data_IF_208110222905
#
_entry.id   IF_208110222905
#
_cell.length_a   1.000
_cell.length_b   1.000
_cell.length_c   1.000
_cell.angle_alpha   90.00
_cell.angle_beta   90.00
_cell.angle_gamma   90.00
#
_symmetry.space_group_name_H-M   'P 1'
#
loop_
_entity.id
_entity.type
_entity.pdbx_description
1 polymer ?
#
# COMPACT_ATOMS: atom_id res chain seq x y z
N UNK A 1 -34.18 1.27 -63.55
CA UNK A 1 -35.22 1.96 -63.50
C UNK A 1 -34.79 2.99 -62.74
N UNK A 2 -35.65 4.05 -62.59
CA UNK A 2 -36.11 5.30 -62.18
C UNK A 2 -35.99 5.90 -60.38
N UNK A 3 -35.72 6.80 -59.56
CA UNK A 3 -35.67 7.98 -60.03
C UNK A 3 -35.87 8.69 -58.84
N UNK A 4 -35.06 9.73 -58.17
CA UNK A 4 -35.38 10.86 -57.07
C UNK A 4 -36.44 10.36 -55.56
N UNK A 5 -36.10 11.17 -54.65
CA UNK A 5 -35.51 12.39 -54.32
C UNK A 5 -36.77 13.11 -53.25
N UNK A 6 -36.48 13.84 -52.18
CA UNK A 6 -36.76 15.58 -51.68
C UNK A 6 -38.33 15.37 -50.65
N UNK A 7 -37.94 16.23 -49.33
CA UNK A 7 -37.99 16.91 -48.35
C UNK A 7 -39.31 16.34 -47.32
N UNK A 8 -39.26 16.36 -46.04
CA UNK A 8 -39.08 17.83 -45.75
C UNK A 8 -40.05 18.59 -44.62
N UNK A 9 -39.88 18.43 -43.11
CA UNK A 9 -40.56 19.35 -42.15
C UNK A 9 -40.79 19.70 -41.01
N UNK A 10 -40.20 20.39 -39.90
CA UNK A 10 -40.31 20.60 -38.91
C UNK A 10 -41.49 20.52 -38.08
N UNK A 11 -41.95 20.32 -37.14
CA UNK A 11 -42.62 21.21 -36.07
C UNK A 11 -42.13 21.11 -34.72
N UNK A 12 -41.79 22.33 -34.32
CA UNK A 12 -41.67 22.87 -32.69
C UNK A 12 -42.85 23.42 -32.33
N UNK A 13 -43.44 23.23 -31.08
CA UNK A 13 -43.93 24.01 -30.46
C UNK A 13 -44.23 24.12 -28.79
N UNK A 14 -44.13 24.53 -27.80
CA UNK A 14 -43.88 24.96 -26.67
C UNK A 14 -45.03 26.12 -26.36
N UNK A 15 -45.16 25.83 -24.65
CA UNK A 15 -45.80 26.71 -24.01
C UNK A 15 -47.15 26.65 -24.15
N UNK A 16 -47.59 26.39 -22.62
CA UNK A 16 -48.69 27.10 -22.20
C UNK A 16 -48.80 26.97 -20.45
N UNK A 17 -48.62 28.75 -19.99
CA UNK A 17 -49.01 29.13 -18.74
C UNK A 17 -50.08 29.31 -18.23
N UNK A 18 -50.47 28.75 -16.58
CA UNK A 18 -51.69 29.98 -16.18
C UNK A 18 -51.71 29.57 -14.80
N UNK A 19 -51.90 30.57 -14.14
CA UNK A 19 -52.06 31.15 -12.97
C UNK A 19 -53.73 30.71 -12.28
N UNK A 20 -52.85 30.69 -10.37
CA UNK A 20 -54.45 30.76 -9.79
C UNK A 20 -54.14 30.10 -8.47
N UNK A 21 -53.51 30.84 -7.35
CA UNK A 21 -53.70 31.69 -6.61
C UNK A 21 -54.76 31.34 -5.16
N UNK A 22 -54.96 31.70 -4.49
CA UNK A 22 -55.42 31.87 -2.63
C UNK A 22 -55.40 30.77 -2.09
N UNK A 23 -54.64 30.85 -0.95
CA UNK A 23 -55.35 31.53 0.33
C UNK A 23 -56.02 30.92 1.87
N UNK A 24 -55.82 31.97 2.86
CA UNK A 24 -56.77 31.77 4.11
C UNK A 24 -56.04 30.86 4.86
N UNK A 25 -55.53 30.96 6.16
CA UNK A 25 -55.66 31.66 7.21
C UNK A 25 -56.02 31.18 8.77
N UNK A 26 -55.08 31.13 9.92
CA UNK A 26 -55.64 31.19 11.07
C UNK A 26 -54.84 30.09 11.74
N UNK A 27 -54.08 30.87 12.90
CA UNK A 27 -54.55 31.30 13.94
C UNK A 27 -54.46 30.55 15.03
N UNK A 28 -53.83 30.73 16.08
CA UNK A 28 -52.87 31.54 17.60
C UNK A 28 -53.07 30.78 18.87
N UNK A 29 -52.34 31.35 19.44
CA UNK A 29 -52.37 30.62 21.20
C UNK A 29 -51.13 30.44 21.48
N UNK A 30 -49.70 30.72 22.08
CA UNK A 30 -49.85 31.60 23.42
C UNK A 30 -50.41 30.84 24.82
N UNK A 31 -49.34 30.82 25.67
CA UNK A 31 -49.48 30.84 27.04
C UNK A 31 -48.72 29.95 27.20
N UNK A 32 -47.72 29.05 28.42
CA UNK A 32 -47.43 29.36 29.65
C UNK A 32 -46.45 29.44 30.39
N UNK A 33 -45.40 30.16 30.98
CA UNK A 33 -44.44 30.15 31.84
C UNK A 33 -44.97 29.62 33.19
N UNK A 34 -43.88 28.64 34.04
CA UNK A 34 -43.97 29.32 35.10
C UNK A 34 -42.70 28.19 35.78
N UNK A 35 -41.77 29.42 36.32
CA UNK A 35 -40.71 29.43 37.59
C UNK A 35 -40.49 28.73 38.66
N UNK A 36 -39.59 28.46 39.47
CA UNK A 36 -39.75 28.56 40.67
C UNK A 36 -39.78 26.64 41.37
N UNK A 37 -38.55 26.15 42.51
CA UNK A 37 -37.44 26.81 43.18
C UNK A 37 -36.51 25.28 43.23
N UNK A 38 -35.76 25.56 43.76
CA UNK A 38 -34.89 25.68 44.61
C UNK A 38 -34.20 24.85 46.06
N UNK A 39 -33.50 25.01 46.44
CA UNK A 39 -33.28 24.09 47.68
C UNK A 39 -32.77 22.62 47.84
N UNK A 40 -32.03 21.63 48.24
CA UNK A 40 -30.37 22.32 48.55
C UNK A 40 -29.89 21.34 50.19
N UNK A 41 -28.80 21.54 49.99
CA UNK A 41 -28.44 21.31 50.93
C UNK A 41 -28.58 19.70 50.93
N UNK A 42 -27.21 18.97 52.32
CA UNK A 42 -25.68 19.21 52.99
C UNK A 42 -25.30 17.83 52.76
N UNK A 43 -24.06 17.54 53.57
CA UNK A 43 -22.82 18.21 54.23
C UNK A 43 -21.41 16.99 54.25
N UNK A 44 -20.64 17.60 54.03
CA UNK A 44 -19.85 17.87 55.07
C UNK A 44 -18.80 16.49 55.34
N UNK A 45 -17.60 16.33 55.76
CA UNK A 45 -16.46 17.49 55.62
C UNK A 45 -15.04 16.80 56.35
N UNK A 46 -14.09 16.79 55.99
CA UNK A 46 -12.47 16.71 56.91
C UNK A 46 -11.33 16.52 56.11
N UNK A 47 -10.60 17.46 55.77
CA UNK A 47 -9.93 18.37 56.74
C UNK A 47 -8.35 17.56 57.07
N UNK A 48 -7.27 17.84 57.15
CA UNK A 48 -6.25 18.60 56.97
C UNK A 48 -5.12 18.05 56.80
N UNK A 49 -3.69 18.58 56.75
CA UNK A 49 -3.69 19.94 56.82
C UNK A 49 -2.04 20.73 56.52
N UNK A 50 -1.51 21.90 56.24
CA UNK A 50 -0.62 22.54 56.49
C UNK A 50 0.90 22.12 57.28
N UNK A 51 2.08 22.36 56.65
CA UNK A 51 2.41 23.83 57.22
C UNK A 51 3.89 23.81 56.24
N UNK A 52 4.08 25.51 55.73
CA UNK A 52 5.15 25.87 55.83
C UNK A 52 6.43 26.05 55.52
N UNK A 53 7.47 26.76 54.65
CA UNK A 53 8.65 27.56 55.03
C UNK A 53 9.92 26.87 54.11
N UNK A 54 10.82 27.51 53.70
CA UNK A 54 11.08 29.12 53.28
C UNK A 54 12.36 29.09 52.52
N UNK A 55 12.88 30.20 51.83
CA UNK A 55 13.68 31.03 51.28
C UNK A 55 15.27 30.35 51.02
N UNK A 56 16.06 30.33 50.13
CA UNK A 56 16.53 32.12 49.68
C UNK A 56 17.37 31.54 48.45
N UNK A 57 17.14 32.80 47.53
CA UNK A 57 18.34 33.17 46.66
C UNK A 57 19.77 32.36 45.93
N UNK A 58 20.29 33.11 44.78
CA UNK A 58 20.31 34.00 44.12
C UNK A 58 20.47 33.98 42.80
N UNK A 59 20.36 34.62 41.42
CA UNK A 59 21.14 35.85 41.28
C UNK A 59 22.52 35.64 40.27
N UNK A 60 22.64 36.34 39.73
CA UNK A 60 23.51 36.75 38.26
C UNK A 60 23.08 35.89 37.30
N UNK A 61 22.76 36.55 35.92
CA UNK A 61 23.28 37.50 35.15
C UNK A 61 24.54 37.42 33.90
N UNK A 62 23.85 37.55 32.97
CA UNK A 62 24.93 38.05 31.69
C UNK A 62 24.66 36.89 30.68
N UNK A 63 24.53 37.52 28.87
CA UNK A 63 24.26 38.84 28.60
C UNK A 63 25.49 38.85 27.23
N UNK A 64 24.13 38.90 26.51
CA UNK A 64 24.66 39.77 24.52
C UNK A 64 26.20 38.50 23.69
N UNK A 65 25.58 38.04 22.86
CA UNK A 65 25.21 38.87 21.86
C UNK A 65 25.78 38.54 20.36
N UNK A 66 24.77 39.36 18.95
CA UNK A 66 24.95 39.00 17.98
C UNK A 66 26.72 39.23 16.79
N UNK A 67 26.93 38.16 15.72
CA UNK A 67 27.48 38.69 15.35
C UNK A 67 27.30 38.06 13.77
N UNK A 68 26.91 38.39 12.86
CA UNK A 68 27.10 38.24 11.11
C UNK A 68 28.08 37.89 10.64
N UNK A 69 28.89 37.63 9.96
CA UNK A 69 29.35 37.74 8.58
C UNK A 69 29.89 36.72 7.45
N UNK A 70 29.19 37.26 6.36
CA UNK A 70 29.47 36.51 4.78
C UNK A 70 31.29 36.43 4.40
N UNK A 71 31.43 35.18 3.73
CA UNK A 71 32.72 35.18 2.92
C UNK A 71 32.91 34.07 2.31
N UNK A 72 33.11 33.26 1.06
CA UNK A 72 33.01 34.19 0.26
C UNK A 72 34.38 32.93 -0.99
N UNK A 73 34.17 32.77 -2.03
CA UNK A 73 34.50 31.56 -3.24
C UNK A 73 36.36 31.78 -3.13
N UNK A 74 36.97 30.01 -3.16
CA UNK A 74 37.97 29.73 -3.75
C UNK A 74 38.55 28.59 -4.49
N UNK A 75 38.23 28.00 -5.92
CA UNK A 75 38.55 27.14 -6.67
C UNK A 75 39.97 27.22 -7.09
N UNK A 76 41.14 26.33 -6.35
CA UNK A 76 41.56 25.53 -7.92
C UNK A 76 42.38 24.06 -7.15
N UNK A 77 42.60 23.25 -8.75
CA UNK A 77 42.91 22.42 -9.31
C UNK A 77 44.28 21.79 -8.62
N UNK A 78 44.49 20.47 -8.33
CA UNK A 78 45.85 20.00 -9.12
C UNK A 78 45.51 18.20 -8.26
N UNK A 79 45.57 17.05 -9.45
CA UNK A 79 46.43 16.40 -9.81
C UNK A 79 47.44 15.84 -9.88
N UNK A 80 47.12 14.28 -10.01
CA UNK A 80 48.23 13.34 -10.47
C UNK A 80 49.06 12.41 -9.38
N UNK A 81 49.01 11.36 -8.98
CA UNK A 81 49.67 10.67 -8.38
C UNK A 81 49.26 9.02 -8.63
N UNK A 82 50.39 7.99 -9.45
CA UNK A 82 49.71 6.94 -9.36
C UNK A 82 51.00 5.66 -8.86
N UNK A 83 50.27 4.33 -8.61
CA UNK A 83 51.10 3.35 -8.24
C UNK A 83 50.63 2.51 -7.20
N UNK A 84 50.52 1.20 -7.05
CA UNK A 84 50.79 0.24 -8.11
C UNK A 84 50.70 -1.02 -7.26
N UNK A 85 50.03 -1.73 -7.23
CA UNK A 85 50.08 -3.38 -7.30
C UNK A 85 50.88 -4.48 -5.66
N UNK A 86 49.66 -5.08 -5.50
CA UNK A 86 50.23 -6.54 -4.96
C UNK A 86 49.94 -6.27 -2.93
N UNK A 87 49.20 -7.30 -2.43
CA UNK A 87 48.97 -9.00 -2.77
C UNK A 87 49.23 -9.82 -1.69
N UNK A 88 48.16 -10.71 -0.84
CA UNK A 88 48.54 -11.21 -0.50
C UNK A 88 48.47 -11.52 1.68
N UNK A 89 47.09 -11.84 1.88
CA UNK A 89 47.13 -13.02 3.49
C UNK A 89 47.33 -12.43 4.32
N UNK A 90 46.42 -12.54 5.27
CA UNK A 90 46.33 -12.48 7.09
C UNK A 90 44.96 -13.44 7.34
N UNK A 91 44.83 -14.33 7.48
CA UNK A 91 44.02 -15.28 8.32
C UNK A 91 44.25 -14.81 9.92
N UNK A 92 42.96 -14.99 10.72
CA UNK A 92 42.47 -15.79 11.85
C UNK A 92 41.90 -14.58 13.20
N UNK A 93 41.02 -15.07 13.68
CA UNK A 93 40.76 -14.70 15.58
C UNK A 93 39.21 -13.80 15.76
N UNK A 94 38.31 -14.54 15.90
CA UNK A 94 37.10 -14.22 15.75
C UNK A 94 36.73 -13.38 17.34
N UNK A 95 35.75 -12.90 17.22
CA UNK A 95 34.83 -12.88 18.10
C UNK A 95 33.33 -12.93 17.87
N UNK A 96 32.96 -13.77 18.60
CA UNK A 96 31.31 -14.18 18.52
C UNK A 96 30.61 -13.47 19.45
N UNK A 97 29.53 -12.60 18.85
CA UNK A 97 29.24 -11.65 19.52
C UNK A 97 27.58 -11.43 18.60
N UNK A 98 26.83 -12.37 19.00
CA UNK A 98 24.86 -12.22 18.79
C UNK A 98 24.79 -11.97 17.59
N UNK A 99 24.36 -12.97 16.40
CA UNK A 99 23.74 -12.30 15.25
C UNK A 99 22.26 -12.96 15.24
N UNK A 100 21.69 -12.82 16.67
CA UNK A 100 20.15 -13.75 16.74
C UNK A 100 19.40 -11.99 16.68
N UNK A 101 19.49 -10.94 17.33
CA UNK A 101 19.04 -9.46 17.89
C UNK A 101 18.84 -9.32 16.03
N UNK A 102 19.61 -9.61 15.07
CA UNK A 102 20.02 -8.79 13.85
C UNK A 102 18.80 -9.67 12.98
N UNK A 103 18.43 -10.22 13.16
CA UNK A 103 17.47 -11.70 12.39
C UNK A 103 15.92 -10.86 12.46
N UNK A 104 15.46 -10.90 14.04
CA UNK A 104 14.10 -9.94 13.76
C UNK A 104 13.86 -8.59 13.00
N UNK A 105 15.24 -7.82 12.63
CA UNK A 105 14.64 -6.53 11.82
C UNK A 105 15.18 -6.89 10.72
N UNK A 106 14.93 -7.75 9.99
CA UNK A 106 15.07 -7.94 8.69
C UNK A 106 14.12 -8.35 7.47
N UNK A 107 12.78 -8.19 8.04
CA UNK A 107 11.33 -7.87 7.20
C UNK A 107 10.59 -6.82 7.67
N UNK A 108 11.14 -5.62 6.79
CA UNK A 108 10.93 -4.98 6.51
C UNK A 108 9.65 -4.67 6.30
N UNK A 109 8.62 -4.65 6.95
CA UNK A 109 7.71 -4.75 6.90
C UNK A 109 6.68 -4.17 4.92
N UNK A 110 6.67 -4.72 4.37
CA UNK A 110 6.67 -3.77 2.63
C UNK A 110 5.13 -3.19 2.78
N UNK A 111 5.06 -2.03 2.94
CA UNK A 111 4.03 -1.37 2.88
C UNK A 111 3.79 -0.04 4.20
N UNK A 112 4.62 -0.58 5.19
CA UNK A 112 4.72 0.34 6.23
C UNK A 112 4.73 1.99 5.90
N UNK A 113 4.06 2.99 6.23
CA UNK A 113 3.80 4.50 5.51
C UNK A 113 3.13 4.55 4.28
N UNK A 114 2.29 3.49 3.94
CA UNK A 114 1.76 3.55 2.46
C UNK A 114 0.71 4.08 2.67
N UNK A 115 -0.29 5.07 2.01
CA UNK A 115 -1.63 5.85 2.26
C UNK A 115 -2.64 5.07 2.04
N UNK A 116 -3.92 5.26 1.94
CA UNK A 116 -4.43 4.10 2.32
C UNK A 116 -6.19 4.53 2.33
N UNK A 117 -7.21 4.03 1.39
CA UNK A 117 -8.31 4.39 1.39
C UNK A 117 -9.30 2.76 1.89
N UNK A 118 -10.71 3.03 2.20
CA UNK A 118 -11.29 1.77 2.44
C UNK A 118 -11.31 0.84 1.16
N UNK A 119 -11.66 -0.28 1.53
CA UNK A 119 -11.65 -1.51 -0.01
C UNK A 119 -12.84 -1.64 0.32
N UNK A 120 -12.85 -3.20 -0.74
CA UNK A 120 -13.87 -3.58 -1.33
C UNK A 120 -15.00 -4.04 -0.15
N UNK A 121 -14.15 -5.05 0.74
CA UNK A 121 -14.63 -5.45 2.03
C UNK A 121 -14.97 -4.84 3.33
N UNK A 122 -14.87 -3.72 2.59
CA UNK A 122 -15.25 -2.77 3.96
C UNK A 122 -16.69 -2.86 4.64
N UNK A 123 -16.30 -3.13 6.30
CA UNK A 123 -18.16 -2.82 6.91
C UNK A 123 -17.78 -2.25 7.99
N UNK A 124 -16.85 -0.97 8.17
CA UNK A 124 -16.34 -0.59 9.35
C UNK A 124 -17.48 0.78 9.40
N UNK A 125 -18.45 1.02 8.94
CA UNK A 125 -18.99 1.89 8.28
C UNK A 125 -17.85 3.75 8.26
N UNK A 126 -17.90 4.74 9.26
CA UNK A 126 -17.45 5.89 9.14
C UNK A 126 -15.71 5.77 9.64
N UNK A 127 -15.31 4.50 10.44
CA UNK A 127 -13.89 5.06 11.14
C UNK A 127 -12.87 5.76 10.08
N UNK A 128 -13.09 5.46 8.78
CA UNK A 128 -12.13 6.16 8.47
C UNK A 128 -12.56 8.09 7.87
N UNK A 129 -13.69 8.07 8.18
CA UNK A 129 -14.26 9.40 7.96
C UNK A 129 -14.81 9.03 7.00
N UNK A 130 -15.75 8.16 6.07
CA UNK A 130 -16.53 8.31 4.71
C UNK A 130 -15.37 8.07 3.66
N UNK A 131 -16.49 7.73 2.57
CA UNK A 131 -15.06 6.85 1.34
C UNK A 131 -14.75 8.08 0.96
N UNK A 132 -13.43 7.76 0.32
CA UNK A 132 -12.31 8.86 -0.10
C UNK A 132 -11.20 9.22 0.89
N UNK A 133 -11.61 8.90 2.35
CA UNK A 133 -10.64 9.91 3.55
C UNK A 133 -9.31 8.63 3.44
N UNK A 134 -8.50 9.32 4.01
CA UNK A 134 -7.03 8.92 4.11
C UNK A 134 -6.38 8.63 5.04
N UNK A 135 -5.83 7.23 5.34
CA UNK A 135 -4.93 7.03 6.30
C UNK A 135 -3.79 6.20 5.90
N UNK A 136 -2.94 6.36 7.51
CA UNK A 136 -0.96 5.93 7.02
C UNK A 136 -1.78 4.29 7.54
N UNK A 137 -0.97 3.35 7.17
CA UNK A 137 -0.52 1.91 7.20
C UNK A 137 0.86 2.40 8.43
N UNK A 138 0.51 1.77 9.43
CA UNK A 138 1.11 2.25 10.65
C UNK A 138 2.51 0.87 11.15
N UNK A 139 1.96 0.04 11.46
CA UNK A 139 2.43 -1.36 11.21
C UNK A 139 1.45 -2.39 10.69
N UNK A 140 2.25 -3.95 10.16
CA UNK A 140 1.29 -4.94 10.87
C UNK A 140 1.75 -6.01 11.73
N UNK A 141 -0.02 -6.39 12.29
CA UNK A 141 -0.37 -7.00 13.46
C UNK A 141 0.35 -8.56 12.91
N UNK A 142 -0.07 -9.14 11.54
CA UNK A 142 0.01 -10.40 11.14
C UNK A 142 -0.28 -10.21 9.87
N UNK A 143 0.62 -11.27 8.98
CA UNK A 143 0.40 -11.23 7.10
C UNK A 143 -1.38 -11.03 6.71
N UNK A 144 -2.56 -11.29 7.89
CA UNK A 144 -3.95 -11.03 7.26
C UNK A 144 -4.19 -9.78 8.08
N UNK A 145 -3.12 -8.86 9.11
CA UNK A 145 -3.83 -7.80 10.16
C UNK A 145 -2.86 -7.01 10.21
N UNK A 146 -3.35 -5.90 9.75
CA UNK A 146 -2.96 -4.11 9.75
C UNK A 146 -3.49 -3.30 10.51
N UNK A 147 -2.59 -2.23 11.68
CA UNK A 147 -3.09 -1.71 12.06
C UNK A 147 -3.05 -0.03 10.76
N UNK A 148 -3.91 0.93 10.82
CA UNK A 148 -4.07 1.86 10.37
C UNK A 148 -4.38 3.07 10.91
N UNK A 149 -3.54 4.15 10.92
CA UNK A 149 -3.82 5.66 11.50
C UNK A 149 -4.74 6.55 10.59
N UNK A 150 -5.63 6.57 10.43
CA UNK A 150 -6.97 7.37 9.91
C UNK A 150 -6.90 8.73 9.78
N UNK A 151 -6.38 10.25 8.89
CA UNK A 151 -5.78 10.94 9.19
C UNK A 151 -6.83 12.20 10.16
N UNK A 152 -8.48 11.37 10.20
CA UNK A 152 -8.95 12.09 11.35
C UNK A 152 -8.58 11.85 12.51
N UNK A 153 -7.78 10.89 12.97
CA UNK A 153 -6.82 10.49 14.51
C UNK A 153 -7.28 8.80 14.84
N UNK A 154 -8.43 8.75 14.22
CA UNK A 154 -9.13 7.22 14.56
C UNK A 154 -7.70 5.96 14.20
N UNK A 155 -7.46 5.25 15.18
CA UNK A 155 -6.48 3.97 14.89
C UNK A 155 -7.05 2.76 14.91
N UNK A 156 -7.21 1.73 14.05
CA UNK A 156 -7.88 0.55 14.17
C UNK A 156 -6.99 -0.44 13.45
N UNK A 157 -7.43 -2.04 13.50
CA UNK A 157 -6.65 -2.97 13.15
C UNK A 157 -7.74 -3.15 11.79
N UNK A 158 -7.57 -3.61 10.41
CA UNK A 158 -8.30 -4.58 9.19
C UNK A 158 -7.87 -5.48 8.82
N UNK A 159 -8.43 -6.25 8.06
CA UNK A 159 -7.98 -7.04 7.09
C UNK A 159 -7.46 -7.18 5.90
N UNK A 160 -6.13 -7.95 5.73
CA UNK A 160 -5.33 -7.41 4.17
C UNK A 160 -5.44 -8.95 3.75
N UNK A 161 -5.87 -9.86 4.12
CA UNK A 161 -6.03 -11.15 3.36
C UNK A 161 -7.64 -11.92 3.44
N UNK A 162 -7.57 -12.99 2.76
CA UNK A 162 -9.42 -13.20 2.56
C UNK A 162 -10.07 -12.07 2.25
N UNK A 163 -10.12 -11.24 2.95
CA UNK A 163 -10.59 -9.96 2.85
C UNK A 163 -10.12 -8.80 2.94
N UNK A 164 -10.60 -8.20 1.89
CA UNK A 164 -9.31 -7.06 1.54
C UNK A 164 -10.46 -5.51 1.94
N UNK A 165 -10.02 -4.76 3.76
CA UNK A 165 -10.73 -3.77 3.93
C UNK A 165 -9.59 -2.59 3.55
N UNK A 166 -9.17 -2.73 2.69
CA UNK A 166 -8.42 -1.29 2.53
C UNK A 166 -7.81 -1.16 0.84
N UNK A 167 -7.34 0.04 0.45
CA UNK A 167 -6.75 0.03 -0.96
C UNK A 167 -5.50 0.65 -0.78
N UNK A 168 -4.78 0.49 -1.48
CA UNK A 168 -3.56 1.53 -1.66
C UNK A 168 -4.03 2.78 -2.30
N UNK A 169 -3.78 3.75 -1.90
CA UNK A 169 -3.81 5.37 -2.73
C UNK A 169 -2.56 5.21 -2.88
N UNK A 170 -1.65 5.41 -2.60
CA UNK A 170 -0.12 5.91 -2.78
C UNK A 170 1.03 5.05 -2.09
N UNK A 171 1.54 4.04 -2.67
CA UNK A 171 2.76 3.81 -1.46
C UNK A 171 4.12 4.45 -1.93
N UNK A 172 4.54 5.28 -2.42
CA UNK A 172 5.57 6.08 -2.72
C UNK A 172 6.24 6.69 -1.27
N UNK A 173 5.35 6.95 -0.14
CA UNK A 173 5.75 6.98 0.99
C UNK A 173 6.91 5.90 1.54
N UNK A 174 6.26 4.78 1.75
CA UNK A 174 7.05 3.37 1.70
C UNK A 174 8.30 3.45 0.97
N UNK A 175 8.69 4.27 -0.17
CA UNK A 175 10.11 4.01 -0.17
C UNK A 175 10.17 3.42 -1.51
N UNK A 176 9.35 2.52 -1.75
CA UNK A 176 9.11 1.66 -3.00
C UNK A 176 9.37 2.50 -4.43
N UNK A 177 10.08 1.63 -5.26
CA UNK A 177 10.40 2.48 -6.37
C UNK A 177 10.97 1.17 -7.88
N UNK A 178 10.67 1.58 -8.90
CA UNK A 178 10.90 0.90 -10.20
C UNK A 178 12.14 1.23 -10.43
N UNK A 179 13.07 1.19 -10.17
CA UNK A 179 14.26 1.49 -10.75
C UNK A 179 14.74 0.83 -12.03
N UNK A 180 15.50 1.76 -13.16
CA UNK A 180 15.31 1.70 -14.69
C UNK A 180 13.75 2.49 -15.15
N UNK A 181 13.24 2.71 -14.36
CA UNK A 181 11.39 3.65 -15.45
C UNK A 181 11.57 4.93 -14.95
N UNK A 182 11.04 5.87 -15.34
CA UNK A 182 10.66 7.01 -15.71
C UNK A 182 9.24 7.79 -15.70
N UNK A 183 8.50 8.48 -15.75
CA UNK A 183 7.30 9.08 -15.60
C UNK A 183 7.32 9.76 -17.53
N UNK A 184 6.89 9.38 -18.01
CA UNK A 184 6.58 10.18 -19.34
C UNK A 184 6.37 11.58 -19.37
N UNK A 185 4.95 11.71 -18.22
CA UNK A 185 4.84 12.95 -18.23
C UNK A 185 5.81 14.61 -17.30
N UNK A 186 5.83 13.95 -15.70
CA UNK A 186 6.08 14.49 -14.92
C UNK A 186 8.15 14.24 -14.91
N UNK A 187 8.28 13.47 -15.51
CA UNK A 187 9.49 12.91 -15.71
C UNK A 187 10.44 12.33 -14.29
N UNK A 188 9.01 12.06 -13.52
CA UNK A 188 9.98 11.66 -11.96
C UNK A 188 10.70 10.34 -12.46
N UNK A 189 12.20 10.08 -12.03
CA UNK A 189 13.04 8.94 -12.25
C UNK A 189 13.35 8.41 -10.89
N UNK A 190 13.95 7.46 -10.18
CA UNK A 190 12.91 6.43 -10.61
C UNK A 190 11.18 6.81 -10.37
N UNK A 191 10.21 5.70 -10.77
CA UNK A 191 8.68 5.87 -10.57
C UNK A 191 8.84 5.71 -9.15
N UNK A 192 8.58 6.13 -8.09
CA UNK A 192 8.34 5.79 -6.45
C UNK A 192 6.96 5.51 -6.97
N UNK A 193 6.04 4.70 -5.92
CA UNK A 193 5.18 3.97 -5.48
C UNK A 193 4.72 3.02 -6.76
N UNK A 194 3.29 2.79 -7.16
CA UNK A 194 2.76 2.19 -8.50
C UNK A 194 3.16 2.68 -9.41
N UNK A 195 3.67 1.70 -10.51
CA UNK A 195 4.19 1.78 -11.73
C UNK A 195 2.61 1.42 -12.61
N UNK A 196 2.09 2.28 -13.63
CA UNK A 196 1.49 2.63 -14.50
C UNK A 196 1.69 2.67 -16.28
N UNK A 197 1.60 1.24 -16.52
CA UNK A 197 2.51 1.02 -17.71
C UNK A 197 1.56 1.19 -19.21
N UNK A 198 1.74 2.09 -19.70
CA UNK A 198 0.38 2.16 -21.32
C UNK A 198 0.32 0.59 -21.91
N UNK A 199 -0.32 -0.17 -21.95
CA UNK A 199 -0.82 -1.25 -22.52
C UNK A 199 -0.68 -0.93 -24.36
N UNK A 200 -1.12 0.18 -24.47
CA UNK A 200 -0.71 0.30 -25.99
C UNK A 200 0.51 0.87 -27.07
N UNK A 201 0.96 1.82 -25.81
CA UNK A 201 2.23 2.76 -26.21
C UNK A 201 3.52 1.98 -26.19
N UNK A 202 4.39 1.99 -26.82
CA UNK A 202 5.56 1.03 -26.88
C UNK A 202 6.74 1.93 -25.62
N UNK A 203 6.84 1.46 -24.68
CA UNK A 203 7.97 1.98 -23.69
C UNK A 203 7.51 3.58 -22.61
N UNK A 204 5.66 3.21 -22.53
CA UNK A 204 5.22 4.73 -22.27
C UNK A 204 4.95 4.41 -20.56
N UNK A 205 4.71 4.96 -19.40
CA UNK A 205 5.17 4.92 -18.15
C UNK A 205 4.47 6.22 -17.84
N UNK A 206 4.19 5.97 -16.26
CA UNK A 206 3.05 7.00 -15.57
C UNK A 206 3.36 6.58 -13.97
N UNK A 207 3.96 7.73 -13.12
CA UNK A 207 3.22 7.58 -11.72
C UNK A 207 2.14 7.84 -10.96
N UNK A 208 1.79 7.79 -10.28
CA UNK A 208 0.52 7.20 -9.21
C UNK A 208 -0.51 8.88 -9.67
N UNK A 209 0.27 9.97 -9.36
CA UNK A 209 0.13 11.28 -9.56
C UNK A 209 -0.02 11.63 -11.21
N UNK A 210 0.50 11.19 -11.82
CA UNK A 210 0.10 11.58 -13.34
C UNK A 210 -0.81 10.77 -14.00
N UNK A 211 -0.87 9.14 -13.57
CA UNK A 211 -2.10 7.90 -14.21
C UNK A 211 -3.15 8.78 -13.35
N UNK A 212 -3.54 9.29 -12.07
CA UNK A 212 -4.81 9.60 -11.64
C UNK A 212 -4.87 11.20 -11.79
N UNK A 213 -4.12 11.87 -12.68
CA UNK A 213 -4.31 13.52 -12.70
C UNK A 213 -4.56 13.43 -13.83
N UNK A 214 -5.23 12.25 -14.77
CA UNK A 214 -5.56 12.30 -16.17
C UNK A 214 -4.68 12.71 -17.27
N UNK A 215 -3.60 12.27 -17.01
CA UNK A 215 -2.19 12.52 -18.27
C UNK A 215 -2.25 10.98 -18.89
N UNK A 216 -1.69 11.55 -20.31
CA UNK A 216 -1.63 10.49 -21.30
C UNK A 216 -3.59 10.41 -21.95
N UNK A 217 -3.62 9.24 -22.91
CA UNK A 217 -4.85 9.00 -23.24
C UNK A 217 -5.67 8.34 -22.49
N UNK A 218 -6.98 8.45 -22.02
CA UNK A 218 -7.78 8.24 -20.58
C UNK A 218 -8.75 7.10 -21.63
N UNK A 219 -8.41 6.76 -23.13
CA UNK A 219 -8.87 5.50 -23.74
C UNK A 219 -7.91 4.49 -23.27
N UNK A 220 -6.91 4.81 -23.50
CA UNK A 220 -5.50 3.53 -23.37
C UNK A 220 -5.78 2.79 -22.03
N UNK A 221 -5.53 1.34 -22.30
CA UNK A 221 -5.75 0.71 -20.70
C UNK A 221 -4.44 0.83 -20.13
N UNK A 222 -4.22 0.00 -19.47
CA UNK A 222 -3.15 0.50 -18.09
C UNK A 222 -2.75 -0.93 -17.61
N UNK A 223 -1.24 -1.46 -17.54
CA UNK A 223 -1.14 -2.62 -16.45
C UNK A 223 -0.99 -1.58 -15.52
N UNK A 224 -1.33 -2.05 -14.27
CA UNK A 224 -0.96 -1.62 -12.88
C UNK A 224 0.32 -2.47 -12.70
N UNK A 225 1.25 -2.04 -12.01
CA UNK A 225 2.43 -2.97 -11.53
C UNK A 225 2.66 -2.35 -9.77
N UNK A 226 2.18 -2.49 -9.08
CA UNK A 226 2.33 -2.01 -7.46
C UNK A 226 3.53 -2.21 -7.03
N UNK A 227 4.25 -3.30 -7.11
CA UNK A 227 5.54 -3.57 -6.48
C UNK A 227 6.55 -3.72 -8.14
N UNK A 228 7.99 -3.63 -7.74
CA UNK A 228 9.00 -4.07 -8.51
C UNK A 228 9.10 -5.76 -8.47
N UNK A 229 9.04 -6.18 -9.64
CA UNK A 229 8.91 -7.63 -10.09
C UNK A 229 7.61 -8.31 -9.83
N UNK A 230 6.37 -7.50 -9.41
CA UNK A 230 4.85 -7.82 -9.32
C UNK A 230 3.86 -8.09 -10.49
N UNK A 231 3.55 -8.80 -10.35
CA UNK A 231 2.78 -8.97 -11.32
C UNK A 231 2.02 -8.14 -12.32
N UNK A 232 2.38 -8.15 -13.71
CA UNK A 232 0.97 -6.55 -14.64
C UNK A 232 -0.52 -7.22 -14.98
N UNK A 233 -1.22 -6.38 -14.13
CA UNK A 233 -2.55 -6.34 -14.01
C UNK A 233 -3.04 -5.52 -14.70
N UNK A 234 -4.19 -6.10 -16.08
CA UNK A 234 -4.56 -5.33 -16.94
C UNK A 234 -5.79 -4.21 -16.52
N UNK A 235 -6.03 -3.14 -16.80
CA UNK A 235 -7.01 -2.37 -15.83
C UNK A 235 -7.90 -1.86 -17.56
N UNK A 236 -9.11 -1.66 -16.96
CA UNK A 236 -9.92 -1.16 -17.80
C UNK A 236 -9.70 0.40 -17.91
N UNK A 237 -9.55 1.50 -19.19
CA UNK A 237 -9.79 2.61 -19.73
C UNK A 237 -10.53 3.32 -18.76
N UNK A 238 -9.21 4.34 -18.09
CA UNK A 238 -9.96 5.08 -17.54
C UNK A 238 -11.05 6.26 -17.67
N UNK A 239 -11.42 6.56 -19.09
CA UNK A 239 -12.32 7.14 -19.38
C UNK A 239 -13.83 7.09 -18.96
N UNK A 240 -14.14 5.54 -18.78
CA UNK A 240 -15.38 4.55 -18.30
C UNK A 240 -15.19 4.62 -16.48
N UNK A 241 -13.77 4.75 -15.97
CA UNK A 241 -13.73 4.30 -14.34
C UNK A 241 -14.48 5.78 -13.60
N UNK A 242 -14.70 5.19 -13.15
CA UNK A 242 -15.51 6.27 -12.01
C UNK A 242 -13.93 6.72 -11.21
N UNK A 243 -14.14 8.31 -10.84
CA UNK A 243 -13.43 8.67 -9.99
C UNK A 243 -13.85 9.11 -9.21
N UNK A 244 -13.08 8.73 -7.65
CA UNK A 244 -13.39 9.62 -6.53
C UNK A 244 -12.18 10.61 -5.72
N UNK A 245 -12.65 11.55 -4.97
CA UNK A 245 -12.01 12.45 -4.51
C UNK A 245 -11.55 12.02 -3.21
N UNK A 246 -10.41 12.22 -2.69
CA UNK A 246 -9.53 11.56 -1.29
C UNK A 246 -9.64 13.16 -0.63
N UNK A 247 -9.51 12.72 0.37
CA UNK A 247 -9.91 13.37 1.82
C UNK A 247 -8.87 13.20 2.90
N UNK A 248 -8.54 14.37 3.22
CA UNK A 248 -8.05 14.00 4.55
C UNK A 248 -6.58 15.14 4.87
N UNK A 249 -5.14 14.74 5.33
CA UNK A 249 -4.27 15.77 5.22
C UNK A 249 -3.44 16.21 4.29
N UNK A 250 -4.60 17.60 3.52
CA UNK A 250 -4.05 17.98 2.35
C UNK A 250 -3.96 19.64 2.08
N UNK A 251 -3.19 19.94 1.22
CA UNK A 251 -3.44 21.31 1.61
C UNK A 251 -4.53 22.46 1.82
N UNK A 252 -4.12 22.88 2.72
CA UNK A 252 -5.67 23.71 3.48
C UNK A 252 -6.56 23.02 4.85
N UNK A 253 -5.91 22.05 4.95
CA UNK A 253 -6.67 21.02 5.79
C UNK A 253 -5.75 21.58 7.29
N UNK A 254 -6.78 21.89 8.16
CA UNK A 254 -6.69 22.13 9.63
C UNK A 254 -6.49 21.02 10.25
N UNK A 255 -5.08 21.14 10.79
CA UNK A 255 -4.45 20.08 11.70
C UNK A 255 -4.40 20.31 12.96
N UNK A 256 -3.76 19.23 13.92
CA UNK A 256 -3.67 19.35 15.54
C UNK A 256 -2.58 18.18 15.39
N UNK A 257 -1.54 18.57 16.47
CA UNK A 257 -0.85 17.19 16.64
C UNK A 257 -1.29 16.05 16.45
N UNK A 258 -0.87 14.85 16.21
CA UNK A 258 -1.01 13.68 16.19
C UNK A 258 -0.67 13.17 17.20
N UNK A 259 -0.75 11.29 16.54
CA UNK A 259 -0.49 10.07 18.01
C UNK A 259 1.22 10.18 18.02
N UNK A 260 1.46 10.23 16.73
CA UNK A 260 3.06 10.33 16.84
C UNK A 260 4.36 11.34 16.98
N UNK A 261 3.33 12.61 17.92
CA UNK A 261 3.56 13.91 17.76
C UNK A 261 4.92 13.55 18.96
N UNK A 262 6.45 14.05 18.73
CA UNK A 262 7.67 14.42 18.95
C UNK A 262 8.17 15.19 19.09
N UNK A 263 6.97 16.23 18.71
CA UNK A 263 7.88 18.13 18.52
C UNK A 263 7.66 18.67 19.33
N UNK A 264 7.51 18.86 20.75
CA UNK A 264 7.57 19.58 21.90
C UNK A 264 6.01 20.47 21.91
N UNK A 265 6.64 21.73 22.29
CA UNK A 265 4.90 22.70 21.92
C UNK A 265 5.89 23.67 20.84
N UNK A 266 5.90 23.06 19.34
CA UNK A 266 6.27 23.96 18.39
C UNK A 266 4.96 24.28 17.82
N UNK A 267 3.67 23.81 17.90
CA UNK A 267 2.12 23.91 17.96
C UNK A 267 1.76 24.75 18.66
N UNK A 268 2.49 25.16 19.55
CA UNK A 268 1.74 26.20 20.80
C UNK A 268 0.90 25.20 22.13
N UNK A 269 1.45 24.06 21.69
CA UNK A 269 0.75 23.13 23.01
C UNK A 269 -0.60 22.19 22.41
N UNK A 270 -1.04 21.43 23.47
CA UNK A 270 -2.20 20.88 23.03
C UNK A 270 -3.66 21.15 22.61
N UNK A 271 -3.99 20.74 21.48
CA UNK A 271 -5.38 21.21 20.63
C UNK A 271 -5.10 22.57 20.28
N UNK A 272 -3.63 23.02 19.70
CA UNK A 272 -3.12 24.09 18.73
C UNK A 272 -3.24 23.72 17.80
N UNK A 273 -3.90 24.57 17.14
CA UNK A 273 -4.43 23.96 15.35
C UNK A 273 -3.25 24.87 14.45
N UNK A 274 -3.21 23.90 13.28
CA UNK A 274 -2.51 24.85 12.27
C UNK A 274 -3.11 24.22 11.01
N UNK A 275 -2.58 24.99 9.55
CA UNK A 275 -2.90 24.44 8.58
C UNK A 275 -1.96 24.08 7.37
N UNK A 276 -2.72 22.73 7.05
CA UNK A 276 -1.52 22.10 6.00
C UNK A 276 -1.52 22.91 4.88
N UNK A 277 -0.15 23.74 4.39
CA UNK A 277 0.04 24.43 3.17
C UNK A 277 0.72 24.41 2.29
N UNK A 278 1.42 22.73 2.39
CA UNK A 278 1.66 21.49 0.95
C UNK A 278 2.16 20.02 1.81
N UNK A 279 1.97 19.37 0.40
CA UNK A 279 2.34 17.99 1.38
C UNK A 279 3.89 17.92 0.48
N UNK A 280 5.19 17.56 1.20
CA UNK A 280 6.51 17.34 0.96
C UNK A 280 6.72 15.78 0.60
N UNK A 281 8.39 15.63 0.89
CA UNK A 281 9.03 14.42 0.51
C UNK A 281 9.94 14.81 2.10
N UNK A 282 9.17 13.52 3.04
CA UNK A 282 10.26 13.55 4.21
C UNK A 282 11.79 13.41 4.11
N UNK A 283 12.28 12.89 3.16
CA UNK A 283 13.18 12.42 2.43
C UNK A 283 12.99 11.95 1.05
N UNK A 284 13.94 12.21 -0.22
CA UNK A 284 14.32 11.87 -1.33
C UNK A 284 14.06 10.29 -1.64
N UNK A 285 14.14 9.53 -0.86
CA UNK A 285 13.71 8.20 -0.70
C UNK A 285 12.38 7.87 0.05
N UNK A 286 11.59 8.76 0.21
CA UNK A 286 10.55 8.75 0.83
C UNK A 286 9.56 10.06 0.10
N UNK A 287 9.18 9.63 -1.08
CA UNK A 287 8.25 11.31 -1.33
C UNK A 287 6.90 11.29 -0.48
N UNK A 288 6.54 12.64 -0.60
CA UNK A 288 4.84 12.57 -0.39
C UNK A 288 4.80 12.40 1.05
N UNK A 289 5.73 12.12 1.57
CA UNK A 289 5.15 11.86 2.97
C UNK A 289 5.27 12.32 4.70
N UNK A 290 5.69 13.88 4.06
CA UNK A 290 5.49 14.86 5.30
C UNK A 290 4.29 15.73 4.32
N UNK A 291 4.10 16.73 5.76
CA UNK A 291 3.27 17.91 5.58
C UNK A 291 3.84 19.06 6.45
N UNK A 292 3.40 20.23 5.38
CA UNK A 292 4.47 21.64 6.16
C UNK A 292 3.23 22.37 5.90
N UNK A 293 3.64 22.69 7.52
CA UNK A 293 2.21 23.34 8.15
C UNK A 293 2.68 24.03 8.99
N UNK A 294 1.78 25.40 8.90
CA UNK A 294 1.19 26.84 9.20
C UNK A 294 0.88 26.85 10.59
N UNK A 295 1.10 26.84 11.68
CA UNK A 295 0.55 26.89 12.98
C UNK A 295 -0.39 28.49 13.27
N UNK A 296 -1.48 28.51 13.97
CA UNK A 296 -2.10 29.43 14.27
C UNK A 296 -0.93 30.34 15.09
N UNK A 297 -0.33 30.09 15.53
CA UNK A 297 0.58 30.97 16.39
C UNK A 297 1.92 31.53 15.67
N UNK A 298 2.09 31.21 14.45
CA UNK A 298 3.11 31.52 13.23
C UNK A 298 4.24 30.50 13.28
N UNK A 299 4.12 29.64 14.21
CA UNK A 299 5.04 28.76 13.65
C UNK A 299 5.25 28.01 12.41
N UNK A 300 6.28 27.68 12.33
CA UNK A 300 5.80 26.97 10.83
C UNK A 300 7.25 25.35 11.17
N UNK A 301 6.71 23.82 10.38
CA UNK A 301 7.34 23.14 10.35
C UNK A 301 6.81 22.07 9.51
N UNK A 302 7.83 21.51 8.86
CA UNK A 302 7.36 19.79 8.43
C UNK A 302 7.18 18.73 9.67
N UNK A 303 6.22 17.78 8.88
CA UNK A 303 6.02 16.95 10.15
C UNK A 303 5.51 15.52 9.28
N UNK A 304 5.53 14.44 9.94
CA UNK A 304 5.46 13.26 9.28
C UNK A 304 3.62 13.24 9.03
N UNK A 305 4.01 12.31 7.76
CA UNK A 305 2.64 11.94 7.15
C UNK A 305 2.64 10.66 6.28
N UNK A 306 2.78 9.64 7.08
CA UNK A 306 3.12 8.72 5.89
C UNK A 306 5.03 7.65 6.48
N UNK A 307 5.69 8.77 6.41
CA UNK A 307 6.94 8.45 6.84
C UNK A 307 7.07 7.68 7.96
N UNK A 308 7.82 6.37 7.80
CA UNK A 308 8.13 5.34 8.52
C UNK A 308 6.78 4.49 9.56
N UNK A 309 5.40 5.37 8.72
CA UNK A 309 3.94 4.94 9.36
C UNK A 309 3.31 5.65 10.17
N UNK A 310 4.45 7.27 10.37
CA UNK A 310 3.98 7.66 11.63
C UNK A 310 2.94 8.95 11.14
N UNK A 311 2.20 9.33 11.55
CA UNK A 311 1.03 10.50 12.11
C UNK A 311 1.54 11.21 13.08
N UNK A 312 2.24 12.39 12.72
CA UNK A 312 2.29 13.53 13.40
C UNK A 312 1.44 14.65 13.18
N UNK A 313 0.40 14.37 12.75
CA UNK A 313 -1.01 14.78 12.43
C UNK A 313 -2.14 14.49 12.74
N UNK A 314 -2.62 15.06 12.76
CA UNK A 314 -4.49 15.04 12.56
C UNK A 314 -5.56 15.65 12.62
N UNK A 315 -6.14 15.57 11.77
CA UNK A 315 -7.05 16.23 11.05
C UNK A 315 -8.31 16.57 12.30
N UNK A 316 -8.74 18.30 11.93
CA UNK A 316 -9.96 18.93 12.70
C UNK A 316 -10.82 18.84 11.75
N UNK A 317 -10.20 19.65 10.47
CA UNK A 317 -11.06 20.20 9.10
C UNK A 317 -10.49 19.35 7.93
N UNK A 318 -10.86 17.99 7.46
CA UNK A 318 -10.22 17.56 6.10
C UNK A 318 -10.07 18.88 5.03
N UNK A 319 -9.14 18.78 4.17
CA UNK A 319 -9.18 18.86 2.79
C UNK A 319 -9.16 17.89 1.79
N UNK A 320 -10.19 18.51 0.77
CA UNK A 320 -10.05 17.90 -0.34
C UNK A 320 -8.54 17.38 -1.05
N UNK A 321 -8.41 16.38 -1.44
CA UNK A 321 -6.68 15.95 -2.45
C UNK A 321 -7.00 15.90 -3.80
N UNK A 322 -6.45 15.12 -4.30
CA UNK A 322 -6.92 14.27 -5.51
C UNK A 322 -7.96 13.92 -5.90
N UNK A 323 -8.29 13.51 -7.11
CA UNK A 323 -9.39 12.69 -7.81
C UNK A 323 -8.52 11.33 -7.96
N UNK A 324 -8.89 9.80 -7.83
CA UNK A 324 -8.44 8.60 -8.55
C UNK A 324 -9.65 7.46 -8.19
N UNK A 325 -8.52 6.68 -9.57
CA UNK A 325 -9.70 5.83 -9.90
C UNK A 325 -9.41 4.90 -9.10
N UNK A 326 -10.43 4.35 -8.32
CA UNK A 326 -10.67 3.49 -7.11
C UNK A 326 -11.01 2.42 -7.32
N UNK A 327 -11.15 1.95 -8.03
CA UNK A 327 -11.52 0.64 -8.62
C UNK A 327 -9.93 -0.06 -9.24
N UNK A 328 -9.06 1.14 -9.83
CA UNK A 328 -7.67 0.60 -10.13
C UNK A 328 -6.81 0.47 -9.58
N UNK A 329 -6.95 1.47 -8.11
CA UNK A 329 -6.33 1.07 -6.96
C UNK A 329 -5.86 -0.89 -6.64
N UNK A 330 -4.82 -0.93 -6.04
CA UNK A 330 -4.69 -2.50 -5.68
C UNK A 330 -4.84 -2.87 -3.80
N UNK A 331 -5.37 -3.86 -3.98
CA UNK A 331 -5.73 -4.20 -2.51
C UNK A 331 -4.57 -4.35 -2.15
N UNK A 332 -4.48 -3.51 -0.42
CA UNK A 332 -3.39 -4.21 0.36
C UNK A 332 -3.92 -5.08 0.93
N UNK A 333 -2.40 -6.08 0.86
CA UNK A 333 -2.35 -7.36 0.97
C UNK A 333 -2.74 -7.97 0.30
N UNK A 334 -3.34 -7.83 -1.18
CA UNK A 334 -3.64 -8.73 -2.48
C UNK A 334 -2.18 -9.35 -2.56
N UNK A 335 -0.93 -8.72 -2.97
CA UNK A 335 0.27 -9.72 -3.01
C UNK A 335 1.07 -10.31 -1.45
N UNK A 336 -0.16 -10.21 -0.56
CA UNK A 336 0.50 -10.49 1.13
C UNK A 336 1.82 -10.59 1.08
N UNK A 337 2.47 -10.02 3.00
CA UNK A 337 3.75 -9.84 3.08
C UNK A 337 3.65 -11.96 3.24
N UNK A 338 5.20 -11.94 2.31
CA UNK A 338 5.19 -13.31 2.07
C UNK A 338 5.09 -13.51 1.14
N UNK A 339 4.26 -13.21 0.18
CA UNK A 339 3.91 -13.81 -1.60
C UNK A 339 5.28 -13.02 -2.21
N UNK A 340 6.34 -13.61 -1.89
CA UNK A 340 7.20 -13.91 -2.88
C UNK A 340 6.92 -13.41 -4.48
N UNK A 341 7.94 -12.82 -5.31
CA UNK A 341 6.89 -13.21 -6.61
C UNK A 341 6.72 -14.40 -7.23
N UNK A 342 5.59 -14.40 -8.04
CA UNK A 342 4.63 -15.39 -8.18
C UNK A 342 3.98 -16.38 -7.46
N UNK A 343 3.85 -15.51 -5.89
CA UNK A 343 3.20 -16.31 -5.14
C UNK A 343 3.35 -16.97 -4.17
N UNK A 344 4.87 -17.18 -4.10
CA UNK A 344 5.41 -18.16 -3.18
C UNK A 344 5.68 -17.49 -2.25
N UNK A 345 5.72 -18.51 -0.60
CA UNK A 345 6.10 -17.66 0.24
C UNK A 345 6.93 -19.00 0.96
N UNK A 346 7.62 -18.34 2.56
CA UNK A 346 8.53 -19.67 2.68
C UNK A 346 7.41 -20.64 3.52
N UNK A 347 7.58 -21.89 2.97
CA UNK A 347 7.04 -22.89 4.20
C UNK A 347 5.77 -23.61 2.78
N UNK A 348 5.77 -22.75 1.70
CA UNK A 348 4.98 -23.33 0.51
C UNK A 348 5.92 -24.68 0.36
N UNK A 349 4.72 -26.21 -0.35
CA UNK A 349 5.38 -27.03 -0.90
C UNK A 349 5.03 -26.15 -2.49
N UNK A 350 6.08 -27.18 -3.38
CA UNK A 350 6.03 -27.05 -4.88
C UNK A 350 6.81 -28.29 -5.45
N UNK A 351 6.19 -28.39 -6.51
CA UNK A 351 6.85 -29.48 -7.03
C UNK A 351 7.10 -28.86 -8.61
N UNK A 352 8.24 -29.63 -9.42
CA UNK A 352 9.06 -29.34 -10.69
C UNK A 352 7.82 -29.79 -11.46
N UNK A 353 6.92 -29.25 -12.36
CA UNK A 353 5.71 -30.01 -13.14
C UNK A 353 6.44 -29.70 -14.74
N UNK A 354 7.60 -29.52 -15.27
CA UNK A 354 8.19 -29.32 -16.65
C UNK A 354 9.16 -30.25 -17.07
N UNK A 355 9.31 -30.17 -17.79
CA UNK A 355 10.39 -30.89 -18.69
C UNK A 355 11.59 -30.84 -18.23
N UNK A 356 12.40 -31.36 -17.83
CA UNK A 356 14.06 -31.18 -18.02
C UNK A 356 14.64 -30.13 -18.69
N UNK A 357 14.38 -30.07 -20.23
CA UNK A 357 14.83 -29.49 -21.30
C UNK A 357 14.82 -27.81 -20.63
N UNK A 358 13.38 -27.87 -20.47
CA UNK A 358 12.63 -26.56 -20.02
C UNK A 358 12.93 -25.76 -18.90
N UNK A 359 13.16 -27.06 -17.76
CA UNK A 359 13.83 -26.25 -16.53
C UNK A 359 15.28 -25.80 -16.66
N UNK A 360 16.16 -27.05 -17.03
CA UNK A 360 17.67 -26.23 -17.61
C UNK A 360 17.38 -25.32 -18.50
N UNK A 361 16.71 -24.84 -19.10
CA UNK A 361 16.56 -23.20 -20.08
C UNK A 361 16.01 -22.45 -19.08
N UNK A 362 15.33 -22.56 -17.97
CA UNK A 362 14.57 -21.31 -17.32
C UNK A 362 15.47 -21.12 -15.93
N UNK A 363 16.45 -21.98 -15.90
CA UNK A 363 17.44 -21.78 -14.66
C UNK A 363 18.78 -21.13 -15.14
N UNK A 364 18.77 -20.83 -16.31
CA UNK A 364 20.44 -19.86 -16.47
C UNK A 364 20.11 -17.89 -16.27
N UNK A 365 20.84 -18.27 -15.18
CA UNK A 365 20.87 -16.92 -14.59
C UNK A 365 20.31 -16.67 -12.98
N UNK A 366 19.49 -17.76 -12.78
CA UNK A 366 18.72 -17.98 -11.83
C UNK A 366 18.91 -19.42 -10.32
N UNK A 367 20.30 -19.23 -10.50
CA UNK A 367 20.82 -20.56 -10.14
C UNK A 367 21.66 -21.62 -10.74
N UNK A 368 21.24 -21.61 -11.67
CA UNK A 368 21.83 -23.14 -12.94
C UNK A 368 21.24 -24.21 -12.64
N UNK A 369 21.85 -25.38 -13.77
CA UNK A 369 21.22 -26.59 -13.29
C UNK A 369 22.64 -27.70 -12.91
N UNK A 370 22.53 -28.51 -12.24
CA UNK A 370 23.14 -29.51 -11.69
C UNK A 370 22.90 -30.94 -11.90
N UNK A 371 23.85 -31.51 -11.65
CA UNK A 371 22.96 -33.21 -11.85
C UNK A 371 22.32 -33.84 -10.18
N UNK A 372 23.28 -32.94 -9.55
CA UNK A 372 22.26 -33.09 -8.23
C UNK A 372 20.80 -33.03 -8.42
N UNK A 373 20.56 -32.07 -9.05
CA UNK A 373 18.80 -31.44 -9.14
C UNK A 373 17.85 -32.34 -9.99
N UNK A 374 18.41 -33.24 -10.09
CA UNK A 374 17.29 -34.75 -10.52
C UNK A 374 16.51 -34.87 -9.58
N UNK A 375 16.55 -34.79 -8.27
CA UNK A 375 15.68 -35.29 -7.04
C UNK A 375 14.44 -34.18 -6.97
N UNK A 376 14.64 -32.97 -7.54
CA UNK A 376 13.80 -32.25 -7.69
C UNK A 376 12.25 -32.15 -8.84
N UNK A 377 12.54 -33.23 -9.57
CA UNK A 377 11.57 -33.31 -10.80
C UNK A 377 10.68 -34.04 -10.45
N UNK A 378 10.69 -35.37 -9.60
CA UNK A 378 10.13 -36.23 -9.09
C UNK A 378 9.76 -35.98 -7.34
N UNK A 379 9.81 -35.14 -6.57
CA UNK A 379 9.68 -34.39 -5.46
C UNK A 379 9.62 -33.68 -4.89
N UNK A 380 8.28 -33.47 -3.83
CA UNK A 380 8.09 -32.11 -3.52
C UNK A 380 9.25 -31.54 -2.80
N UNK A 381 9.47 -30.29 -2.85
CA UNK A 381 10.20 -29.61 -2.06
C UNK A 381 9.60 -28.25 -1.53
N UNK A 382 10.36 -27.64 -0.24
CA UNK A 382 9.48 -26.41 0.73
C UNK A 382 10.42 -25.36 0.58
N UNK A 383 9.77 -24.25 0.43
CA UNK A 383 10.90 -23.15 0.12
C UNK A 383 11.12 -22.67 1.26
N UNK A 384 12.23 -22.67 1.19
CA UNK A 384 12.64 -22.07 2.60
C UNK A 384 13.65 -20.72 2.80
N UNK A 385 13.44 -20.01 1.93
CA UNK A 385 13.45 -18.58 1.29
C UNK A 385 13.34 -18.28 0.02
N UNK A 386 13.40 -16.86 -0.19
CA UNK A 386 13.58 -15.60 -1.49
C UNK A 386 14.83 -15.32 -1.20
N UNK A 387 16.11 -15.32 -2.91
CA UNK A 387 17.44 -14.46 -2.46
C UNK A 387 17.03 -13.48 -3.37
N UNK A 388 17.66 -12.11 -2.97
CA UNK A 388 17.76 -10.53 -3.81
C UNK A 388 17.35 -10.77 -4.75
N UNK A 389 17.71 -11.49 -6.05
CA UNK A 389 17.47 -11.34 -6.98
C UNK A 389 15.96 -11.90 -7.43
N UNK A 390 15.25 -12.24 -6.15
CA UNK A 390 13.71 -13.20 -6.51
C UNK A 390 13.77 -14.04 -6.71
N UNK A 391 14.69 -15.38 -6.77
CA UNK A 391 14.72 -16.04 -6.99
C UNK A 391 14.21 -17.10 -5.65
N UNK A 392 13.34 -18.44 -5.72
CA UNK A 392 12.85 -19.43 -4.77
C UNK A 392 13.94 -20.43 -4.15
N UNK A 393 14.43 -20.51 -2.92
CA UNK A 393 15.30 -21.23 -2.49
C UNK A 393 14.46 -22.76 -1.62
N UNK A 394 14.61 -24.10 -2.22
CA UNK A 394 13.89 -25.04 -1.75
C UNK A 394 14.70 -25.63 -1.30
N UNK A 395 14.22 -26.01 -0.36
CA UNK A 395 14.53 -27.44 1.04
C UNK A 395 13.69 -28.67 0.18
N UNK A 396 14.67 -30.00 0.30
CA UNK A 396 14.17 -31.48 -0.06
C UNK A 396 14.85 -32.49 1.21
N UNK A 397 13.75 -33.21 1.46
CA UNK A 397 13.94 -34.28 2.64
C UNK A 397 15.57 -34.83 2.56
N UNK A 398 16.21 -34.80 1.28
CA UNK A 398 17.95 -35.05 1.08
C UNK A 398 18.18 -34.44 2.18
N UNK A 399 17.68 -33.02 2.66
CA UNK A 399 18.85 -32.28 3.49
C UNK A 399 19.20 -30.90 2.21
N UNK A 400 19.44 -31.10 0.94
CA UNK A 400 19.76 -30.36 -0.11
C UNK A 400 19.04 -29.14 -0.24
N UNK A 401 19.57 -28.16 -0.39
CA UNK A 401 18.89 -26.80 -0.34
C UNK A 401 18.84 -26.22 -2.20
N UNK A 402 17.83 -25.84 -3.16
CA UNK A 402 18.14 -25.72 -4.47
C UNK A 402 17.73 -23.98 -4.92
N UNK A 403 18.51 -23.32 -5.36
CA UNK A 403 17.66 -22.22 -5.96
C UNK A 403 17.18 -22.09 -7.23
N UNK A 404 15.80 -21.48 -7.60
CA UNK A 404 14.97 -21.97 -8.72
C UNK A 404 14.58 -20.50 -9.16
N UNK A 405 14.23 -20.38 -10.21
CA UNK A 405 13.57 -19.24 -11.13
C UNK A 405 12.24 -19.81 -10.82
N UNK A 406 11.51 -18.59 -10.43
CA UNK A 406 10.29 -18.80 -10.16
C UNK A 406 9.05 -19.64 -10.76
N UNK A 407 9.31 -19.62 -11.53
CA UNK A 407 8.34 -20.20 -13.13
C UNK A 407 8.64 -22.05 -13.32
N UNK A 408 9.92 -21.99 -12.85
CA UNK A 408 10.37 -23.98 -13.02
C UNK A 408 9.51 -24.26 -11.68
N UNK A 409 8.75 -23.69 -10.68
CA UNK A 409 7.82 -24.16 -9.75
C UNK A 409 6.24 -23.98 -9.98
N UNK A 410 5.52 -25.22 -9.36
CA UNK A 410 4.06 -25.07 -9.07
C UNK A 410 3.75 -25.33 -8.01
N UNK A 411 3.24 -24.79 -7.48
CA UNK A 411 3.26 -24.46 -5.73
C UNK A 411 1.51 -25.75 -5.23
N UNK A 412 2.11 -26.73 -4.57
CA UNK A 412 1.21 -27.67 -4.18
C UNK A 412 0.08 -27.11 -3.39
N UNK A 413 -1.06 -27.07 -3.54
CA UNK A 413 -2.01 -26.53 -3.21
C UNK A 413 -2.54 -27.57 -2.23
N UNK A 414 -2.43 -27.59 -0.63
CA UNK A 414 -3.17 -28.56 0.25
C UNK A 414 -4.28 -28.67 0.37
N UNK A 415 -4.85 -29.67 0.27
CA UNK A 415 -6.46 -29.72 0.26
C UNK A 415 -7.05 -29.22 0.80
N UNK A 416 -7.88 -27.85 0.97
CA UNK A 416 -8.62 -27.16 1.49
C UNK A 416 -9.73 -28.33 1.82
N UNK A 417 -10.72 -28.64 2.83
CA UNK A 417 -11.50 -28.87 3.56
C UNK A 417 -12.93 -28.64 3.02
N UNK A 418 -12.61 -27.76 1.95
CA UNK A 418 -13.65 -27.11 0.88
C UNK A 418 -13.19 -27.76 -0.38
N UNK A 419 -14.21 -28.86 -1.60
CA UNK A 419 -13.84 -28.70 -2.65
C UNK A 419 -13.86 -27.56 -3.61
N UNK A 420 -12.90 -27.54 -4.24
CA UNK A 420 -12.48 -26.40 -5.54
C UNK A 420 -13.74 -26.12 -6.41
N UNK A 421 -14.71 -25.46 -6.32
CA UNK A 421 -16.18 -25.20 -7.34
C UNK A 421 -15.57 -24.86 -8.90
N UNK A 422 -15.67 -25.90 -8.86
CA UNK A 422 -15.75 -25.81 -10.45
C UNK A 422 -16.65 -24.84 -11.41
N UNK A 423 -16.42 -24.30 -12.20
CA UNK A 423 -17.35 -23.33 -13.28
C UNK A 423 -17.58 -23.98 -14.50
N UNK A 424 -18.93 -24.35 -14.87
CA UNK A 424 -19.12 -24.68 -16.58
C UNK A 424 -18.27 -23.56 -17.29
N UNK A 425 -17.36 -24.80 -17.90
CA UNK A 425 -16.41 -24.03 -18.98
C UNK A 425 -14.85 -24.10 -18.43
N UNK A 426 -14.62 -24.77 -17.28
CA UNK A 426 -13.59 -24.88 -16.54
C UNK A 426 -12.44 -25.67 -17.48
N UNK A 427 -11.38 -25.44 -17.89
CA UNK A 427 -10.19 -26.11 -18.56
C UNK A 427 -9.65 -27.15 -17.30
N UNK A 428 -9.93 -28.24 -16.97
CA UNK A 428 -9.38 -28.74 -16.11
C UNK A 428 -8.08 -30.21 -16.73
N UNK A 429 -6.87 -30.12 -16.23
CA UNK A 429 -5.95 -31.03 -16.32
C UNK A 429 -6.25 -32.27 -15.29
N UNK A 430 -6.46 -33.61 -15.66
CA UNK A 430 -6.99 -35.09 -15.17
C UNK A 430 -5.14 -35.16 -14.54
N UNK A 431 -5.23 -35.39 -13.23
CA UNK A 431 -4.16 -35.76 -12.69
C UNK A 431 -3.23 -36.84 -13.19
N UNK A 432 -1.95 -37.17 -13.62
CA UNK A 432 -1.30 -38.28 -14.20
C UNK A 432 -1.32 -39.79 -13.86
N UNK A 433 -0.77 -39.47 -12.16
CA UNK A 433 -0.94 -40.86 -11.69
C UNK A 433 -2.31 -41.83 -11.52
N UNK A 434 -2.05 -42.73 -12.32
CA UNK A 434 -3.30 -43.35 -12.10
C UNK A 434 -3.85 -43.80 -10.94
N UNK A 435 -2.79 -44.24 -10.16
CA UNK A 435 -2.76 -44.65 -8.70
C UNK A 435 -4.24 -44.42 -8.15
N UNK A 436 -3.65 -42.91 -7.73
CA UNK A 436 -4.09 -41.65 -7.38
C UNK A 436 -5.44 -41.12 -7.63
N UNK A 437 -5.84 -41.90 -8.96
CA UNK A 437 -7.02 -41.31 -9.86
C UNK A 437 -8.01 -42.78 -9.14
N UNK A 438 -7.55 -43.45 -9.42
CA UNK A 438 -8.38 -44.73 -8.80
C UNK A 438 -8.53 -44.66 -7.83
N UNK A 439 -7.90 -44.43 -6.40
CA UNK A 439 -8.36 -43.97 -5.32
C UNK A 439 -8.98 -42.92 -5.36
N UNK A 440 -9.50 -42.16 -6.03
CA UNK A 440 -10.55 -41.07 -6.29
C UNK A 440 -11.51 -41.17 -6.32
N UNK A 441 -11.49 -41.95 -7.45
CA UNK A 441 -12.82 -42.54 -8.35
C UNK A 441 -13.61 -43.46 -7.31
N UNK A 442 -12.95 -43.89 -6.21
CA UNK A 442 -13.86 -44.77 -5.21
C UNK A 442 -14.82 -44.38 -4.82
N UNK A 443 -16.02 -45.00 -4.56
CA UNK A 443 -17.48 -43.96 -4.50
C UNK A 443 -17.68 -43.29 -4.97
N UNK A 444 -16.74 -42.88 -5.91
CA UNK A 444 -17.39 -41.12 -7.08
C UNK A 444 -17.70 -41.51 -8.51
N UNK A 445 -18.18 -42.87 -8.49
CA UNK A 445 -18.37 -43.39 -9.88
C UNK A 445 -17.51 -44.22 -10.16
N UNK A 446 -16.63 -44.83 -9.50
CA UNK A 446 -15.79 -46.09 -9.67
C UNK A 446 -14.82 -45.62 -10.81
N UNK A 447 -13.63 -46.84 -11.10
CA UNK A 447 -12.87 -46.70 -12.14
C UNK A 447 -13.40 -47.34 -12.76
N UNK A 448 -13.28 -46.86 -14.20
CA UNK A 448 -13.03 -47.92 -15.52
C UNK A 448 -11.79 -47.92 -16.43
N UNK A 449 -11.35 -49.08 -16.91
CA UNK A 449 -10.39 -48.92 -17.60
C UNK A 449 -9.99 -48.25 -18.96
N UNK A 450 -11.14 -47.98 -19.40
CA UNK A 450 -11.35 -47.19 -20.71
C UNK A 450 -10.58 -45.12 -19.69
N UNK A 451 -11.13 -44.94 -19.10
CA UNK A 451 -10.32 -43.67 -17.86
C UNK A 451 -8.93 -43.40 -18.33
N UNK A 452 -7.90 -44.69 -18.35
CA UNK A 452 -6.80 -44.87 -18.40
C UNK A 452 -6.68 -43.96 -20.07
N UNK A 453 -7.15 -43.77 -21.18
CA UNK A 453 -7.30 -43.55 -22.13
C UNK A 453 -7.16 -41.84 -22.53
N UNK A 454 -7.67 -40.90 -21.07
CA UNK A 454 -8.33 -40.15 -21.10
C UNK A 454 -7.06 -39.48 -20.33
N UNK A 455 -6.11 -39.91 -19.90
CA UNK A 455 -5.51 -39.23 -18.86
C UNK A 455 -3.46 -39.34 -19.87
N UNK A 456 -3.74 -40.20 -21.45
CA UNK A 456 -2.87 -39.98 -21.91
C UNK A 456 -3.29 -39.12 -23.69
N UNK A 457 -4.15 -38.56 -23.64
CA UNK A 457 -4.55 -38.08 -24.92
C UNK A 457 -4.46 -36.40 -24.86
N UNK A 458 -3.78 -36.17 -23.89
CA UNK A 458 -3.88 -34.63 -24.00
C UNK A 458 -2.20 -34.01 -25.15
N UNK A 459 -1.05 -35.21 -25.18
CA UNK A 459 -0.61 -35.02 -25.92
C UNK A 459 -0.10 -35.60 -27.26
N UNK A 460 -1.07 -35.52 -28.44
CA UNK A 460 -1.14 -35.38 -29.68
C UNK A 460 -1.30 -33.97 -30.53
#
# INVERSE_FOLDING_TARGET
>A
MACAATSGKESTTAVNTSNGNASVIGASGVGNANTVGAAGLVNSAGAGGTVASATTGAGVTGGAGAGSSVGGAGNVSGVSGSGGATGANGSSGGATGNSNANRQARFAMEGVGARVIRGPDWKWGKQDGGEGHVGTVRNFESSEEVVVVWDNGTAANYRCAGAYDLRILDSAPTGIKHDGTMCDTCRQQPIFGIRWKCAECINYDLCSICYHGDKHHLRHRFYRIATPGGERIMLEPRRKSKKVAVRGIFPGARVVRGVDWQWEDQDGGVLRRGKVNEIQDWSSASPRSAAYVVWDNGAKNLYRVGFEGMADLKVVNDAKGNTVYRDHLPLLGENGPGKGPHGFQIGDKVTVDLDLEIVQSLQHGHGGWTDGMFECLNNPGVVVGIDEDHDIVVAYNSGNRWTFNPAVLTKVSSPTTAPPEFQVGDIVKICSDVESIKMLQRGHGEWADAMQLVSFHILS
#
